data_IF_927039410725
#
_entry.id   IF_927039410725
#
_cell.length_a   1.000
_cell.length_b   1.000
_cell.length_c   1.000
_cell.angle_alpha   90.00
_cell.angle_beta   90.00
_cell.angle_gamma   90.00
#
_symmetry.space_group_name_H-M   'P 1'
#
loop_
_entity.id
_entity.type
_entity.pdbx_description
1 polymer ?
#
# COMPACT_ATOMS: atom_id res chain seq x y z
N UNK A 1 -3.40 -24.09 0.23
CA UNK A 1 -2.04 -24.78 0.88
C UNK A 1 -2.33 -26.22 2.01
N UNK A 2 -3.61 -26.24 2.96
CA UNK A 2 -4.21 -27.55 2.84
C UNK A 2 -4.21 -28.85 2.50
N UNK A 3 -4.65 -28.46 0.79
CA UNK A 3 -4.93 -28.93 -0.02
C UNK A 3 -3.60 -29.72 -0.73
N UNK A 4 -2.61 -29.44 -0.58
CA UNK A 4 -1.29 -29.46 -1.77
C UNK A 4 -0.43 -30.90 -0.60
N UNK A 5 -0.40 -31.56 -1.55
CA UNK A 5 0.48 -32.98 -1.03
C UNK A 5 2.34 -32.19 -0.39
N UNK A 6 1.66 -32.18 0.51
CA UNK A 6 3.42 -31.48 1.43
C UNK A 6 4.60 -31.77 0.72
N UNK A 7 4.73 -33.47 0.21
CA UNK A 7 6.24 -34.25 0.59
C UNK A 7 6.26 -33.76 -1.10
N UNK A 8 5.43 -33.43 -2.09
CA UNK A 8 5.74 -32.93 -3.42
C UNK A 8 5.74 -31.76 -3.72
N UNK A 9 4.71 -31.08 -3.09
CA UNK A 9 4.77 -29.58 -2.80
C UNK A 9 5.72 -28.64 -2.21
N UNK A 10 6.58 -29.38 -1.16
CA UNK A 10 8.08 -28.91 -0.83
C UNK A 10 8.91 -28.61 -1.98
N UNK A 11 9.44 -29.06 -2.37
CA UNK A 11 10.10 -29.32 -3.70
C UNK A 11 10.10 -28.86 -4.75
N UNK A 12 8.98 -28.94 -5.37
CA UNK A 12 8.12 -27.79 -6.41
C UNK A 12 8.24 -26.39 -6.11
N UNK A 13 7.93 -26.20 -4.60
CA UNK A 13 7.62 -24.87 -4.41
C UNK A 13 8.71 -24.31 -3.84
N UNK A 14 10.15 -24.95 -3.13
CA UNK A 14 11.31 -24.40 -2.92
C UNK A 14 11.92 -23.91 -4.56
N UNK A 15 12.11 -25.09 -5.67
CA UNK A 15 12.26 -23.86 -6.82
C UNK A 15 11.25 -22.94 -7.63
N UNK A 16 10.27 -22.77 -7.09
CA UNK A 16 9.58 -21.41 -7.37
C UNK A 16 9.71 -20.03 -6.19
N UNK A 17 10.35 -20.54 -5.36
CA UNK A 17 10.91 -19.50 -4.18
C UNK A 17 12.11 -19.22 -4.28
N UNK A 18 12.50 -20.18 -5.01
CA UNK A 18 14.34 -19.59 -5.56
C UNK A 18 14.14 -18.66 -6.99
N UNK A 19 13.08 -19.53 -8.16
CA UNK A 19 12.96 -18.33 -9.30
C UNK A 19 13.14 -16.59 -8.66
N UNK A 20 11.76 -17.05 -7.95
CA UNK A 20 11.21 -15.71 -7.18
C UNK A 20 11.91 -14.73 -7.22
N UNK A 21 13.03 -15.27 -6.14
CA UNK A 21 14.07 -14.44 -5.01
C UNK A 21 14.84 -13.97 -6.09
N UNK A 22 15.64 -15.37 -7.18
CA UNK A 22 16.43 -14.86 -8.17
C UNK A 22 16.16 -13.52 -9.31
N UNK A 23 15.09 -13.71 -9.57
CA UNK A 23 14.42 -12.89 -10.81
C UNK A 23 14.19 -11.74 -10.11
N UNK A 24 13.52 -11.30 -8.56
CA UNK A 24 13.10 -9.82 -7.96
C UNK A 24 14.89 -8.92 -8.23
N UNK A 25 15.91 -10.08 -7.44
CA UNK A 25 17.05 -9.59 -7.30
C UNK A 25 17.56 -9.09 -8.73
N UNK A 26 17.75 -9.68 -10.05
CA UNK A 26 18.26 -9.14 -11.13
C UNK A 26 17.14 -8.03 -11.90
N UNK A 27 15.91 -7.85 -11.16
CA UNK A 27 14.86 -7.32 -11.62
C UNK A 27 15.41 -5.50 -10.98
N UNK A 28 15.86 -5.60 -9.46
CA UNK A 28 16.10 -4.50 -8.67
C UNK A 28 17.44 -4.08 -9.05
N UNK A 29 18.76 -5.23 -9.61
CA UNK A 29 19.55 -4.61 -10.29
C UNK A 29 19.88 -3.60 -11.32
N UNK A 30 18.80 -4.23 -12.01
CA UNK A 30 18.69 -3.41 -13.21
C UNK A 30 18.01 -2.42 -13.30
N UNK A 31 16.98 -2.13 -12.40
CA UNK A 31 15.79 -0.72 -12.08
C UNK A 31 17.03 0.04 -11.54
N UNK A 32 17.70 -0.09 -10.28
CA UNK A 32 18.75 0.57 -9.65
C UNK A 32 20.05 1.14 -11.04
N UNK A 33 20.26 0.51 -11.58
CA UNK A 33 20.90 0.74 -13.03
C UNK A 33 20.52 1.94 -13.91
N UNK A 34 19.30 1.40 -14.44
CA UNK A 34 18.22 2.32 -15.04
C UNK A 34 17.97 3.38 -14.43
N UNK A 35 17.75 4.16 -13.24
CA UNK A 35 17.37 5.07 -12.36
C UNK A 35 17.96 5.79 -11.97
N UNK A 36 19.96 5.38 -11.86
CA UNK A 36 21.02 6.12 -11.81
C UNK A 36 21.45 6.31 -12.88
N UNK A 37 21.19 5.59 -14.14
CA UNK A 37 21.55 6.20 -15.43
C UNK A 37 20.97 7.03 -15.96
N UNK A 38 19.77 6.89 -16.09
CA UNK A 38 18.78 7.98 -16.30
C UNK A 38 18.40 9.32 -15.83
N UNK A 39 18.29 9.38 -14.27
CA UNK A 39 18.22 10.51 -13.59
C UNK A 39 16.86 10.91 -13.58
N UNK A 40 15.79 10.29 -13.70
CA UNK A 40 14.65 10.65 -13.94
C UNK A 40 14.10 11.89 -12.95
N UNK A 41 13.81 13.11 -12.98
CA UNK A 41 13.71 14.07 -11.97
C UNK A 41 14.79 15.07 -12.22
N UNK A 42 13.73 16.26 -12.79
CA UNK A 42 14.99 17.83 -12.61
C UNK A 42 15.41 18.06 -12.06
N UNK A 43 16.65 18.19 -11.39
CA UNK A 43 17.40 18.79 -10.31
C UNK A 43 16.85 20.42 -10.08
N UNK A 44 16.42 21.22 -11.60
CA UNK A 44 16.20 22.34 -11.32
C UNK A 44 14.87 22.73 -10.65
N UNK A 45 13.91 21.79 -10.52
CA UNK A 45 12.80 21.82 -10.26
C UNK A 45 12.40 21.86 -8.76
N UNK A 46 13.62 21.23 -7.56
CA UNK A 46 14.13 21.45 -6.59
C UNK A 46 14.29 22.15 -6.07
N UNK A 47 14.69 23.43 -7.07
CA UNK A 47 15.22 24.80 -6.53
C UNK A 47 14.23 25.84 -6.16
N UNK A 48 12.36 25.66 -6.94
CA UNK A 48 11.68 26.39 -6.49
C UNK A 48 10.50 26.09 -5.26
N UNK A 49 10.77 24.63 -5.35
CA UNK A 49 9.85 23.85 -4.42
C UNK A 49 10.73 23.88 -3.09
N UNK A 50 10.86 25.24 -2.65
CA UNK A 50 11.20 25.94 -1.34
C UNK A 50 11.07 25.14 -0.41
N UNK A 51 11.86 25.19 0.62
CA UNK A 51 12.60 23.93 1.61
C UNK A 51 10.95 23.82 2.57
N UNK A 52 10.24 22.71 1.89
CA UNK A 52 9.46 22.25 2.34
C UNK A 52 9.46 21.85 3.90
N UNK A 53 9.41 22.47 5.04
CA UNK A 53 9.18 21.99 5.88
C UNK A 53 8.36 21.02 5.85
N UNK A 54 8.58 19.85 5.95
CA UNK A 54 7.95 18.56 6.59
C UNK A 54 8.53 18.38 7.72
N UNK A 55 7.64 18.81 8.92
CA UNK A 55 7.95 18.96 10.13
C UNK A 55 8.90 17.52 10.58
N UNK A 56 9.63 18.43 11.50
CA UNK A 56 11.23 17.43 11.89
C UNK A 56 10.59 16.44 13.00
N UNK A 57 9.58 15.83 12.32
CA UNK A 57 9.60 14.37 12.63
C UNK A 57 10.64 13.54 12.40
N UNK A 58 11.67 12.62 12.92
CA UNK A 58 12.80 11.97 12.72
C UNK A 58 12.09 11.16 12.23
N UNK A 59 13.14 10.74 10.72
CA UNK A 59 12.97 9.88 9.35
C UNK A 59 13.06 8.36 10.78
N UNK A 60 11.44 7.55 10.31
CA UNK A 60 12.23 6.37 11.06
C UNK A 60 13.23 5.46 10.59
N UNK A 61 13.86 4.87 11.11
CA UNK A 61 15.53 4.43 11.00
C UNK A 61 14.62 3.24 10.64
N UNK A 62 15.67 2.57 9.58
CA UNK A 62 15.75 1.65 8.80
C UNK A 62 15.37 0.17 9.63
N UNK A 63 15.68 -0.07 10.45
CA UNK A 63 15.20 -0.56 12.09
C UNK A 63 14.33 -0.57 12.46
N UNK A 64 13.57 0.57 12.74
CA UNK A 64 12.12 0.62 12.93
C UNK A 64 10.87 0.66 11.80
N UNK A 65 11.39 0.62 10.95
CA UNK A 65 10.24 -0.09 9.65
C UNK A 65 10.82 -0.93 9.67
N UNK A 66 11.77 -1.90 9.80
CA UNK A 66 11.87 -3.35 9.63
C UNK A 66 10.83 -3.65 10.80
N UNK A 67 10.88 -3.12 11.78
CA UNK A 67 10.18 -3.88 13.27
C UNK A 67 8.92 -3.62 13.20
N UNK A 68 8.53 -2.41 12.16
CA UNK A 68 7.25 -2.00 11.77
C UNK A 68 6.45 -3.07 10.93
N UNK A 69 7.27 -3.28 9.78
CA UNK A 69 7.09 -4.28 8.79
C UNK A 69 6.26 -5.83 10.03
N UNK A 70 7.59 -6.24 10.52
CA UNK A 70 7.64 -7.60 11.36
C UNK A 70 6.37 -7.54 12.54
N UNK A 71 6.12 -6.39 12.80
CA UNK A 71 4.88 -6.72 14.19
C UNK A 71 3.68 -5.95 12.73
N UNK A 72 3.88 -5.84 12.03
CA UNK A 72 2.42 -5.78 11.13
C UNK A 72 2.32 -7.68 10.24
N UNK A 73 3.58 -7.92 10.20
CA UNK A 73 3.48 -9.52 9.75
C UNK A 73 2.11 -10.52 10.83
N UNK A 74 2.91 -10.08 12.10
CA UNK A 74 2.36 -10.93 13.29
C UNK A 74 0.75 -9.49 13.86
N UNK A 75 -0.41 -9.44 13.83
CA UNK A 75 -1.27 -8.67 14.21
C UNK A 75 -1.90 -8.71 15.31
N UNK A 76 -1.79 -8.60 16.49
CA UNK A 76 -2.12 -8.48 17.90
C UNK A 76 -3.55 -9.03 17.67
N UNK A 77 -4.42 -8.46 16.61
CA UNK A 77 -5.86 -8.95 16.81
C UNK A 77 -6.12 -8.91 15.03
N UNK A 78 -7.08 -9.94 14.92
CA UNK A 78 -7.07 -10.62 13.22
C UNK A 78 -8.45 -9.07 13.27
N UNK A 79 -9.66 -9.16 13.98
CA UNK A 79 -10.04 -8.39 13.68
C UNK A 79 -10.01 -7.22 13.44
N UNK A 80 -9.23 -6.80 14.32
CA UNK A 80 -8.79 -5.48 14.50
C UNK A 80 -8.05 -5.48 12.68
N UNK A 81 -7.23 -5.76 12.75
CA UNK A 81 -6.32 -5.92 11.58
C UNK A 81 -7.32 -5.87 10.00
N UNK A 82 -8.09 -6.05 10.24
CA UNK A 82 -9.33 -6.23 8.97
C UNK A 82 -9.76 -4.63 8.55
N UNK A 83 -9.48 -3.60 10.22
CA UNK A 83 -10.19 -2.25 9.64
C UNK A 83 -8.68 -1.83 9.88
N UNK A 84 -7.89 -1.15 10.67
CA UNK A 84 -7.02 -0.66 11.35
C UNK A 84 -5.16 -1.25 10.92
N UNK A 85 -4.59 -0.43 10.65
CA UNK A 85 -2.94 -1.08 10.71
C UNK A 85 -2.74 -0.31 11.70
N UNK A 86 -1.30 -0.84 12.30
CA UNK A 86 -0.65 -0.48 13.37
C UNK A 86 0.71 0.64 12.38
N UNK A 87 0.64 1.60 12.68
CA UNK A 87 2.13 2.35 12.17
C UNK A 87 2.99 3.02 13.49
N UNK A 88 3.65 3.05 13.61
CA UNK A 88 4.91 4.05 14.51
C UNK A 88 5.12 5.70 14.08
N UNK A 89 4.90 6.38 14.90
CA UNK A 89 4.82 7.55 14.85
C UNK A 89 5.86 8.19 16.22
N UNK A 90 6.69 9.20 15.52
CA UNK A 90 7.30 9.80 16.21
C UNK A 90 6.60 11.08 17.03
N UNK A 91 6.21 10.93 18.14
CA UNK A 91 5.48 12.16 19.06
C UNK A 91 6.12 12.52 19.78
N UNK A 92 6.51 13.86 19.26
CA UNK A 92 7.64 14.90 20.55
C UNK A 92 6.83 14.98 21.40
N UNK A 93 6.91 14.07 22.66
CA UNK A 93 5.92 14.79 24.08
C UNK A 93 7.23 15.53 24.87
N UNK A 94 6.74 17.23 24.82
CA UNK A 94 7.20 17.21 26.09
C UNK A 94 6.78 16.85 27.37
N UNK A 95 8.11 15.86 28.64
CA UNK A 95 7.76 15.45 29.21
C UNK A 95 7.98 16.70 30.47
N UNK A 96 6.91 17.48 30.74
CA UNK A 96 7.03 18.20 31.81
C UNK A 96 6.84 17.02 33.32
N UNK A 97 8.51 17.35 33.96
CA UNK A 97 8.64 16.63 35.14
C UNK A 97 7.39 16.95 35.98
N UNK A 98 6.04 16.17 36.58
CA UNK A 98 5.36 16.11 37.63
C UNK A 98 5.65 15.81 39.15
N UNK A 99 6.96 16.56 39.15
CA UNK A 99 7.23 17.28 40.64
C UNK A 99 8.31 18.33 40.82
N UNK A 100 7.52 19.48 42.03
CA UNK A 100 8.07 20.43 42.50
C UNK A 100 8.12 21.72 41.52
N UNK A 101 6.81 22.40 41.46
CA UNK A 101 7.23 23.77 41.90
C UNK A 101 8.10 24.73 43.20
N UNK A 102 9.07 24.52 42.67
CA UNK A 102 9.82 25.04 43.75
C UNK A 102 10.93 26.20 42.97
N UNK A 103 10.59 27.56 42.78
CA UNK A 103 11.25 28.81 42.85
C UNK A 103 11.84 28.62 41.21
N UNK A 104 11.04 30.05 40.33
CA UNK A 104 11.87 30.17 39.06
C UNK A 104 12.90 29.51 39.01
N UNK A 105 13.56 28.34 37.65
CA UNK A 105 14.11 27.75 37.01
C UNK A 105 13.22 27.84 35.98
N UNK A 106 13.42 27.84 34.82
CA UNK A 106 12.90 27.69 33.57
C UNK A 106 14.10 26.44 33.18
N UNK A 107 13.58 25.36 33.52
CA UNK A 107 14.13 23.83 33.07
C UNK A 107 13.98 23.58 31.85
N UNK A 108 14.66 23.61 30.54
CA UNK A 108 14.51 23.01 29.47
C UNK A 108 13.73 22.13 29.79
N UNK A 109 12.65 21.81 28.80
CA UNK A 109 11.57 20.97 28.53
C UNK A 109 12.75 19.80 27.88
N UNK A 110 13.16 18.69 28.57
CA UNK A 110 13.90 17.74 27.38
C UNK A 110 12.75 16.98 26.76
N UNK A 111 12.93 17.18 25.19
CA UNK A 111 12.21 16.43 24.65
C UNK A 111 12.38 15.65 23.83
N UNK A 112 11.92 14.19 24.95
CA UNK A 112 12.49 13.30 24.45
C UNK A 112 11.07 12.60 23.49
N UNK A 113 11.86 12.60 22.03
CA UNK A 113 11.13 11.58 21.20
C UNK A 113 10.72 10.36 21.50
N UNK A 114 9.43 9.98 21.74
CA UNK A 114 8.43 8.91 22.44
C UNK A 114 8.12 8.12 20.80
N UNK A 115 8.06 7.00 20.65
CA UNK A 115 7.46 5.97 19.14
C UNK A 115 6.20 5.40 20.08
N UNK A 116 5.21 6.36 19.48
CA UNK A 116 3.90 5.94 19.48
C UNK A 116 2.93 5.56 18.68
N UNK A 117 2.59 4.44 18.80
CA UNK A 117 1.53 3.67 18.02
C UNK A 117 0.26 4.37 17.90
N UNK A 118 0.49 4.49 16.40
CA UNK A 118 -1.03 5.05 16.38
C UNK A 118 -1.71 4.21 15.56
N UNK A 119 -3.17 3.79 15.49
CA UNK A 119 -4.08 2.94 14.79
C UNK A 119 -4.22 4.17 13.45
N UNK A 120 -4.19 3.21 12.16
CA UNK A 120 -4.53 4.01 10.94
C UNK A 120 -5.96 2.97 10.58
N UNK A 121 -6.60 4.17 10.39
CA UNK A 121 -7.92 3.19 9.78
C UNK A 121 -7.55 2.60 7.86
N UNK A 122 -6.70 1.40 8.00
CA UNK A 122 -5.91 1.12 6.65
C UNK A 122 -6.07 -0.08 7.25
N UNK A 123 -6.99 -1.33 5.91
CA UNK A 123 -6.37 -2.76 6.64
C UNK A 123 -4.80 -3.54 6.44
N UNK A 124 -4.48 -3.67 7.49
CA UNK A 124 -3.73 -4.51 7.84
C UNK A 124 -3.52 -6.18 6.87
N UNK A 125 -3.37 -5.54 5.63
CA UNK A 125 -3.10 -6.82 4.65
C UNK A 125 -2.10 -8.00 4.83
N UNK A 126 -0.92 -7.42 5.06
CA UNK A 126 0.22 -7.88 5.48
C UNK A 126 0.05 -9.26 6.53
N UNK A 127 -0.44 -8.67 7.58
CA UNK A 127 -0.48 -9.64 8.70
C UNK A 127 -1.70 -10.59 8.80
N UNK A 128 -2.84 -10.28 7.74
CA UNK A 128 -3.95 -11.29 7.52
C UNK A 128 -3.41 -12.18 6.30
N UNK A 129 -2.39 -12.02 5.39
CA UNK A 129 -1.84 -12.71 4.44
C UNK A 129 -1.04 -13.88 5.25
N UNK A 130 -0.66 -13.38 6.22
CA UNK A 130 0.82 -14.30 7.03
C UNK A 130 -0.52 -15.40 8.08
N UNK A 131 -1.22 -14.43 8.60
CA UNK A 131 -1.86 -15.61 9.32
C UNK A 131 -2.98 -16.95 8.78
N UNK A 132 -3.58 -16.15 7.24
CA UNK A 132 -4.39 -17.35 6.75
C UNK A 132 -3.01 -18.53 6.10
N UNK A 133 -1.93 -17.84 5.96
CA UNK A 133 -0.65 -19.14 5.45
C UNK A 133 -0.92 -20.20 6.74
N UNK A 134 -0.44 -19.31 7.81
CA UNK A 134 -0.40 -20.44 8.76
C UNK A 134 -1.38 -21.09 9.48
N UNK A 135 -2.32 -20.57 9.59
CA UNK A 135 -3.87 -21.43 9.40
C UNK A 135 -4.24 -22.58 8.39
N UNK A 136 -3.73 -21.89 7.02
CA UNK A 136 -4.31 -22.86 6.09
C UNK A 136 -2.78 -23.81 6.19
N UNK A 137 -1.76 -23.88 7.08
CA UNK A 137 -0.91 -24.82 7.14
C UNK A 137 -1.09 -25.66 8.36
N UNK A 138 -1.85 -24.96 9.08
CA UNK A 138 -2.13 -25.97 10.47
C UNK A 138 -3.50 -27.01 10.01
N UNK A 139 -4.54 -26.54 9.45
CA UNK A 139 -5.67 -27.24 8.43
C UNK A 139 -4.89 -28.21 7.79
N UNK A 140 -3.88 -28.03 7.35
CA UNK A 140 -3.22 -29.33 6.25
C UNK A 140 -2.50 -30.31 7.26
N UNK A 141 -2.01 -29.75 8.45
CA UNK A 141 -1.22 -30.84 9.12
C UNK A 141 -2.41 -31.87 9.88
N UNK A 142 -3.41 -31.11 9.74
CA UNK A 142 -4.42 -31.76 10.56
C UNK A 142 -5.34 -33.51 9.68
N UNK A 143 -4.77 -33.68 8.35
CA UNK A 143 -5.12 -34.72 7.85
C UNK A 143 -6.79 -34.48 7.72
N UNK A 144 -7.07 -35.91 7.28
CA UNK A 144 -8.56 -35.95 7.44
C UNK A 144 -9.56 -35.52 8.24
N UNK A 145 -8.95 -35.09 9.92
CA UNK A 145 -10.24 -34.04 10.80
C UNK A 145 -9.97 -32.20 9.85
N UNK A 146 -9.28 -32.09 9.07
CA UNK A 146 -9.11 -31.08 8.26
C UNK A 146 -9.87 -31.07 7.23
N UNK A 147 -10.37 -31.94 6.66
CA UNK A 147 -11.30 -32.35 5.53
C UNK A 147 -12.25 -30.84 5.69
N UNK A 148 -13.35 -31.52 6.57
CA UNK A 148 -14.22 -30.37 6.25
C UNK A 148 -14.34 -29.11 6.17
N UNK A 149 -13.31 -28.72 6.92
CA UNK A 149 -12.71 -27.13 6.82
C UNK A 149 -12.31 -26.52 5.45
N UNK A 150 -11.23 -27.57 4.59
CA UNK A 150 -10.85 -27.56 3.44
C UNK A 150 -11.72 -27.51 2.29
N UNK A 151 -12.94 -28.16 2.79
CA UNK A 151 -13.65 -28.31 1.17
C UNK A 151 -14.56 -26.83 1.38
N UNK A 152 -14.88 -26.34 3.21
CA UNK A 152 -15.66 -24.51 3.32
C UNK A 152 -14.69 -23.86 2.54
N UNK A 153 -13.61 -23.65 2.68
CA UNK A 153 -12.91 -22.55 2.47
C UNK A 153 -12.99 -22.59 0.37
N UNK A 154 -12.77 -23.64 0.05
CA UNK A 154 -12.76 -24.29 -1.05
C UNK A 154 -14.12 -23.66 -1.74
N UNK A 155 -15.33 -23.82 -1.36
CA UNK A 155 -16.79 -23.43 -1.71
C UNK A 155 -16.72 -21.86 -1.26
N UNK A 156 -16.06 -21.31 -0.78
CA UNK A 156 -15.78 -19.87 -0.38
C UNK A 156 -15.16 -18.92 -1.41
N UNK A 157 -13.62 -19.64 -1.76
CA UNK A 157 -13.21 -19.15 -3.02
C UNK A 157 -14.28 -19.12 -4.19
N UNK A 158 -14.51 -20.22 -4.47
CA UNK A 158 -15.09 -20.53 -5.70
C UNK A 158 -16.26 -19.27 -5.91
N UNK A 159 -16.95 -18.73 -4.49
CA UNK A 159 -18.18 -17.88 -4.39
C UNK A 159 -17.69 -16.63 -4.73
N UNK A 160 -16.17 -16.48 -3.68
CA UNK A 160 -15.32 -14.94 -4.00
C UNK A 160 -15.16 -14.95 -5.83
N UNK A 161 -14.64 -15.95 -6.32
CA UNK A 161 -14.24 -15.70 -7.95
C UNK A 161 -15.34 -15.68 -8.43
N UNK A 162 -16.49 -15.87 -8.00
CA UNK A 162 -17.82 -15.44 -8.87
C UNK A 162 -18.00 -14.06 -8.69
N UNK A 163 -18.25 -13.83 -7.43
CA UNK A 163 -18.36 -12.45 -6.96
C UNK A 163 -17.32 -11.07 -7.86
N UNK A 164 -15.97 -11.98 -7.78
CA UNK A 164 -14.84 -10.90 -8.57
C UNK A 164 -15.30 -10.93 -10.35
N UNK A 165 -15.66 -11.88 -10.85
CA UNK A 165 -16.35 -11.71 -12.50
C UNK A 165 -17.78 -11.12 -12.52
N UNK A 166 -18.29 -10.55 -11.99
CA UNK A 166 -19.53 -10.05 -11.12
C UNK A 166 -19.13 -8.92 -11.43
N UNK A 167 -17.93 -8.53 -11.09
CA UNK A 167 -17.35 -6.86 -10.47
C UNK A 167 -16.53 -6.78 -11.50
N UNK A 168 -15.85 -7.41 -12.57
CA UNK A 168 -15.07 -7.09 -13.41
C UNK A 168 -16.24 -7.49 -14.68
N UNK A 169 -17.08 -7.70 -14.84
CA UNK A 169 -17.59 -7.84 -15.65
C UNK A 169 -18.79 -6.18 -15.26
N UNK A 170 -19.31 -6.06 -14.27
CA UNK A 170 -20.03 -4.21 -14.16
C UNK A 170 -18.63 -3.70 -14.21
N UNK A 171 -18.12 -3.48 -13.91
CA UNK A 171 -16.84 -2.44 -13.96
C UNK A 171 -16.04 -2.42 -15.20
N UNK A 172 -15.82 -3.41 -16.39
CA UNK A 172 -15.69 -3.29 -17.66
C UNK A 172 -16.77 -2.69 -18.30
N UNK A 173 -17.90 -2.04 -18.12
CA UNK A 173 -18.98 -1.34 -18.61
C UNK A 173 -19.23 -0.53 -18.39
N UNK A 174 -18.87 0.79 -16.84
CA UNK A 174 -19.09 2.16 -17.01
C UNK A 174 -17.17 2.52 -17.47
N UNK A 175 -16.18 2.00 -17.24
CA UNK A 175 -14.74 2.46 -17.97
C UNK A 175 -14.68 2.69 -19.49
N UNK A 176 -15.20 1.63 -20.41
CA UNK A 176 -15.19 1.61 -21.59
C UNK A 176 -16.53 2.73 -22.24
N UNK A 177 -17.56 3.38 -20.94
CA UNK A 177 -18.50 4.66 -21.52
C UNK A 177 -17.99 5.77 -20.68
N UNK A 178 -16.81 5.80 -19.96
CA UNK A 178 -15.68 7.11 -19.32
C UNK A 178 -14.61 7.58 -20.39
N UNK A 179 -14.55 6.01 -20.90
CA UNK A 179 -13.30 6.70 -22.15
C UNK A 179 -14.06 6.76 -23.41
N UNK A 180 -15.29 6.27 -24.00
CA UNK A 180 -16.23 6.97 -24.86
C UNK A 180 -16.39 8.24 -25.04
N UNK A 181 -16.81 8.79 -23.23
CA UNK A 181 -16.81 10.18 -23.41
C UNK A 181 -16.23 11.05 -23.11
N UNK A 182 -14.59 10.34 -22.61
CA UNK A 182 -13.41 11.07 -22.61
C UNK A 182 -13.50 11.61 -24.34
N UNK A 183 -13.65 10.68 -24.84
CA UNK A 183 -12.91 10.86 -26.66
C UNK A 183 -13.95 11.27 -27.32
N UNK A 184 -15.04 11.36 -26.99
CA UNK A 184 -16.02 12.17 -27.77
C UNK A 184 -15.98 13.86 -26.88
N UNK A 185 -15.60 14.17 -25.93
CA UNK A 185 -15.17 15.61 -25.08
C UNK A 185 -13.90 16.29 -26.12
N UNK A 186 -12.94 15.62 -26.48
CA UNK A 186 -12.32 15.79 -26.75
C UNK A 186 -12.27 16.37 -28.61
N UNK A 187 -12.97 15.83 -29.00
CA UNK A 187 -13.48 15.63 -30.73
C UNK A 187 -14.11 16.96 -30.80
N UNK A 188 -15.06 17.16 -29.53
CA UNK A 188 -16.18 18.61 -29.35
C UNK A 188 -14.75 19.73 -29.42
N UNK A 189 -14.25 19.47 -28.46
CA UNK A 189 -13.03 20.68 -28.22
C UNK A 189 -12.18 20.98 -29.52
N UNK A 190 -11.54 19.74 -30.67
CA UNK A 190 -11.29 20.06 -31.91
C UNK A 190 -12.23 20.71 -32.97
N UNK A 191 -13.05 20.71 -32.88
CA UNK A 191 -14.24 21.06 -33.60
C UNK A 191 -14.72 22.84 -33.64
N UNK A 192 -14.77 22.81 -32.42
CA UNK A 192 -14.82 24.53 -31.91
C UNK A 192 -13.89 25.76 -32.27
N UNK A 193 -12.87 24.70 -32.25
CA UNK A 193 -11.50 25.58 -32.52
C UNK A 193 -11.25 26.06 -34.77
N UNK A 194 -11.92 25.28 -35.07
CA UNK A 194 -11.80 25.24 -36.45
C UNK A 194 -13.18 25.74 -37.11
N UNK A 195 -14.41 26.63 -36.63
CA UNK A 195 -14.36 27.83 -37.57
C UNK A 195 -13.91 28.49 -37.72
N UNK A 196 -13.24 28.76 -38.90
CA UNK A 196 -13.04 30.96 -38.85
C UNK A 196 -14.03 31.80 -38.72
N UNK A 197 -14.07 32.55 -37.90
CA UNK A 197 -14.83 33.93 -37.93
C UNK A 197 -14.78 34.42 -39.26
N UNK A 198 -15.51 34.26 -39.87
CA UNK A 198 -16.54 34.56 -41.30
C UNK A 198 -17.43 35.48 -41.16
N UNK A 199 -18.41 36.16 -40.20
CA UNK A 199 -19.01 37.27 -40.65
C UNK A 199 -19.18 38.24 -39.51
N UNK A 200 -18.87 39.22 -39.34
CA UNK A 200 -18.89 40.22 -38.68
C UNK A 200 -18.22 41.76 -39.25
N UNK A 201 -18.35 41.97 -40.52
CA UNK A 201 -17.80 42.93 -40.91
C UNK A 201 -18.91 43.80 -41.88
N UNK A 202 -20.13 43.69 -40.99
CA UNK A 202 -21.05 44.56 -41.59
C UNK A 202 -21.77 45.25 -40.62
N UNK A 203 -21.64 46.19 -39.20
CA UNK A 203 -22.52 46.97 -38.90
C UNK A 203 -21.38 48.07 -38.56
N UNK A 204 -20.78 48.79 -38.92
CA UNK A 204 -20.38 50.19 -38.81
C UNK A 204 -19.53 50.92 -40.37
N UNK A 205 -21.35 51.33 -41.12
CA UNK A 205 -21.05 52.55 -41.80
C UNK A 205 -22.54 52.82 -43.23
#
# INVERSE_FOLDING_TARGET
LADLDTKSCGKIGSWAMGYYVLTTLFAVILGIILVVSIHPGSSAIKLDRGTGTHAAGRKPGTLDAFLDLFRNLFPENIVQACTQQVSSRFVNRTIVPDAVKINQSEVPAEVIEVLETHYIDTTNVLGLVTFSVAFGLCIGQMGERGRPMLVFFSIMDECVMRLIRLIMCGANTPTQLKIESGSAQVELEQTTHLTPDGNAQLSEM
#
